data_IF_843326821980
#
_entry.id   IF_843326821980
#
_cell.length_a   1.000
_cell.length_b   1.000
_cell.length_c   1.000
_cell.angle_alpha   90.00
_cell.angle_beta   90.00
_cell.angle_gamma   90.00
#
_symmetry.space_group_name_H-M   'P 1'
#
loop_
_entity.id
_entity.type
_entity.pdbx_description
1 polymer ?
#
# COMPACT_ATOMS: atom_id res chain seq x y z
N UNK A 1 8.51 -2.52 8.98
CA UNK A 1 9.27 -2.62 9.53
C UNK A 1 10.04 -4.00 9.65
N UNK A 2 11.04 -4.22 8.93
CA UNK A 2 11.76 -5.18 9.01
C UNK A 2 11.90 -6.18 9.36
N UNK A 3 12.34 -7.38 10.32
CA UNK A 3 12.69 -7.44 11.43
C UNK A 3 14.44 -7.87 11.05
N UNK A 4 14.73 -7.52 12.31
CA UNK A 4 16.40 -7.78 12.55
C UNK A 4 17.07 -8.88 11.68
N UNK A 5 16.03 -10.01 12.38
CA UNK A 5 16.09 -10.97 12.23
C UNK A 5 16.43 -11.82 10.76
N UNK A 6 15.60 -11.18 9.97
CA UNK A 6 15.50 -11.32 8.04
C UNK A 6 16.51 -10.79 8.00
N UNK A 7 16.85 -9.46 7.92
CA UNK A 7 18.30 -8.79 7.78
C UNK A 7 19.30 -9.35 8.05
N UNK A 8 19.80 -10.25 9.32
CA UNK A 8 21.06 -10.73 9.83
C UNK A 8 20.87 -12.31 8.62
N UNK A 9 19.99 -12.72 8.77
CA UNK A 9 19.84 -14.05 8.05
C UNK A 9 19.97 -13.80 6.64
N UNK A 10 19.92 -12.65 5.79
CA UNK A 10 20.31 -12.19 4.82
C UNK A 10 21.99 -12.25 4.74
N UNK A 11 22.56 -11.19 5.12
CA UNK A 11 23.65 -10.96 5.52
C UNK A 11 24.95 -11.66 5.97
N UNK A 12 24.52 -12.68 7.07
CA UNK A 12 25.36 -13.68 7.60
C UNK A 12 25.08 -14.74 7.13
N UNK A 13 26.17 -15.78 7.25
CA UNK A 13 26.12 -17.38 7.20
C UNK A 13 26.30 -17.84 8.37
N UNK A 14 25.59 -18.79 8.90
CA UNK A 14 25.85 -19.46 10.41
C UNK A 14 26.94 -20.53 10.41
N UNK A 15 27.92 -20.62 10.88
CA UNK A 15 28.72 -21.55 11.38
C UNK A 15 28.68 -22.41 12.63
N UNK A 16 27.53 -22.19 13.28
CA UNK A 16 27.66 -23.28 14.50
C UNK A 16 26.67 -22.50 15.35
N UNK A 17 26.56 -22.37 16.89
CA UNK A 17 25.28 -22.13 17.37
C UNK A 17 25.51 -20.95 17.77
N UNK A 18 26.19 -20.03 17.98
CA UNK A 18 26.69 -18.85 18.31
C UNK A 18 27.51 -17.88 17.74
N UNK A 19 28.20 -18.53 16.11
CA UNK A 19 29.05 -17.99 15.29
C UNK A 19 28.28 -17.17 14.15
N UNK A 20 28.57 -16.39 13.40
CA UNK A 20 27.65 -15.92 12.17
C UNK A 20 28.80 -15.16 11.51
N UNK A 21 29.36 -15.51 10.34
CA UNK A 21 30.27 -15.05 9.35
C UNK A 21 29.34 -14.23 8.26
N UNK A 22 30.10 -12.68 8.28
CA UNK A 22 29.01 -12.05 7.18
C UNK A 22 29.40 -12.15 6.01
N UNK A 23 28.38 -11.95 4.87
CA UNK A 23 29.21 -12.47 3.92
C UNK A 23 29.47 -11.31 3.07
N UNK A 24 29.66 -10.04 3.77
CA UNK A 24 30.49 -8.91 2.77
C UNK A 24 31.80 -8.93 2.89
N UNK A 25 31.93 -9.33 4.13
CA UNK A 25 33.54 -8.63 4.15
C UNK A 25 34.25 -10.52 5.44
N UNK A 26 33.63 -11.45 5.10
CA UNK A 26 34.09 -12.23 5.82
C UNK A 26 34.53 -12.31 7.58
N UNK A 27 34.26 -11.14 8.08
CA UNK A 27 34.45 -11.52 9.46
C UNK A 27 33.45 -12.29 10.25
N UNK A 28 34.10 -12.62 11.35
CA UNK A 28 33.36 -13.81 12.04
C UNK A 28 32.72 -12.87 13.21
N UNK A 29 31.24 -12.76 13.81
CA UNK A 29 30.61 -12.53 15.02
C UNK A 29 30.29 -13.59 15.72
N UNK A 30 30.20 -13.50 16.87
CA UNK A 30 29.83 -14.43 17.82
C UNK A 30 28.70 -13.22 18.19
N UNK A 31 27.12 -14.25 18.62
CA UNK A 31 25.77 -13.83 18.89
C UNK A 31 25.38 -15.19 19.85
N UNK A 32 25.18 -14.95 20.90
CA UNK A 32 24.95 -16.13 22.11
C UNK A 32 23.35 -16.78 21.81
N UNK A 33 23.08 -17.73 21.80
CA UNK A 33 21.59 -18.01 21.91
C UNK A 33 21.04 -17.12 22.48
N UNK A 34 19.71 -16.38 22.58
CA UNK A 34 19.00 -15.84 23.23
C UNK A 34 18.92 -14.53 23.32
N UNK A 35 20.26 -13.94 22.95
CA UNK A 35 20.28 -12.57 22.84
C UNK A 35 20.14 -11.83 21.09
N UNK A 36 19.61 -10.89 21.25
CA UNK A 36 19.27 -10.22 20.22
C UNK A 36 20.11 -9.85 18.97
N UNK A 37 19.32 -9.30 17.67
CA UNK A 37 20.41 -9.35 16.32
C UNK A 37 21.21 -7.94 16.47
N UNK A 38 21.14 -6.92 17.81
CA UNK A 38 21.98 -6.03 17.93
C UNK A 38 23.28 -5.27 17.63
N UNK A 39 23.80 -6.61 17.84
CA UNK A 39 25.33 -6.80 17.51
C UNK A 39 25.52 -7.02 16.01
N UNK A 40 25.16 -7.78 15.24
CA UNK A 40 25.08 -7.88 13.81
C UNK A 40 24.57 -6.89 13.17
N UNK A 41 23.79 -6.01 13.02
CA UNK A 41 23.08 -4.84 12.45
C UNK A 41 24.06 -4.06 13.02
N UNK A 42 25.00 -3.61 14.24
CA UNK A 42 25.97 -2.68 14.72
C UNK A 42 27.15 -2.85 13.89
N UNK A 43 27.87 -4.45 13.53
CA UNK A 43 28.44 -4.61 12.46
C UNK A 43 28.53 -3.89 11.10
N UNK A 44 27.09 -4.46 10.67
CA UNK A 44 26.76 -4.17 9.59
C UNK A 44 26.97 -2.44 9.18
N UNK A 45 26.33 -1.59 10.12
CA UNK A 45 25.63 -0.40 10.13
C UNK A 45 27.68 0.03 10.55
N UNK A 46 28.70 -0.13 11.36
CA UNK A 46 29.61 0.46 11.10
C UNK A 46 30.77 0.21 10.30
N UNK A 47 30.47 -0.88 9.15
CA UNK A 47 31.38 -1.68 7.94
C UNK A 47 30.95 -1.75 6.53
N UNK A 48 29.92 -1.31 6.75
CA UNK A 48 28.67 -1.01 5.40
C UNK A 48 27.93 -0.22 5.03
N UNK A 49 28.17 1.01 4.44
CA UNK A 49 27.69 2.30 4.53
C UNK A 49 26.16 1.79 3.79
N UNK A 50 26.31 0.94 2.87
CA UNK A 50 24.79 0.91 1.64
C UNK A 50 24.27 -0.38 2.13
N UNK A 51 24.55 -1.04 3.36
CA UNK A 51 23.66 -2.01 3.54
C UNK A 51 22.04 -2.21 3.96
N UNK A 52 21.79 -1.09 4.01
CA UNK A 52 20.46 -1.11 3.87
C UNK A 52 19.63 -1.16 2.26
N UNK A 53 20.24 0.08 1.94
CA UNK A 53 19.41 -0.08 0.70
C UNK A 53 20.01 -1.10 -0.56
N UNK A 54 20.85 -2.36 -0.22
CA UNK A 54 21.20 -3.65 -0.63
C UNK A 54 20.06 -4.44 0.08
N UNK A 55 19.76 -4.60 1.44
CA UNK A 55 18.75 -5.17 1.61
C UNK A 55 17.46 -4.92 1.31
N UNK A 56 17.19 -3.73 1.03
CA UNK A 56 16.03 -2.87 0.31
C UNK A 56 15.52 -3.30 -0.97
N UNK A 57 16.56 -3.40 -1.94
CA UNK A 57 16.30 -3.52 -3.33
C UNK A 57 16.44 -5.02 -3.25
N UNK A 58 16.88 -6.03 -2.85
CA UNK A 58 16.98 -7.40 -2.73
C UNK A 58 15.39 -7.79 -2.13
N UNK A 59 15.01 -7.35 -0.86
CA UNK A 59 13.52 -7.32 -0.59
C UNK A 59 12.74 -7.13 -1.67
N UNK A 60 12.70 -5.51 -2.18
CA UNK A 60 11.85 -5.45 -3.35
C UNK A 60 11.38 -5.76 -4.39
N UNK A 61 12.55 -6.74 -4.57
CA UNK A 61 12.83 -8.13 -5.91
C UNK A 61 12.01 -9.34 -5.31
N UNK A 62 12.26 -9.50 -3.94
CA UNK A 62 11.20 -10.76 -3.46
C UNK A 62 9.69 -10.51 -3.61
N UNK A 63 9.92 -9.44 -2.36
CA UNK A 63 8.58 -9.17 -2.74
C UNK A 63 7.60 -8.34 -3.66
N UNK A 64 8.47 -8.42 -5.14
CA UNK A 64 7.36 -8.25 -6.28
C UNK A 64 5.95 -9.19 -6.57
N UNK A 65 4.78 -8.05 -6.21
CA UNK A 65 3.52 -9.34 -6.08
C UNK A 65 3.42 -9.46 -7.60
N UNK A 66 2.58 -10.61 -7.30
CA UNK A 66 2.29 -11.27 -9.43
C UNK A 66 1.63 -9.95 -9.81
N UNK A 67 1.10 -9.15 -9.37
CA UNK A 67 0.17 -7.63 -9.56
C UNK A 67 1.70 -6.77 -10.28
N UNK A 68 2.80 -6.78 -9.84
CA UNK A 68 3.71 -6.00 -10.36
C UNK A 68 4.28 -6.80 -12.04
N UNK A 69 4.22 -7.88 -12.28
CA UNK A 69 3.91 -8.49 -13.62
C UNK A 69 3.02 -8.28 -14.41
N UNK A 70 1.65 -7.20 -13.83
CA UNK A 70 0.43 -7.49 -14.68
C UNK A 70 -0.20 -8.47 -14.47
N UNK A 71 0.04 -9.55 -13.42
CA UNK A 71 -1.13 -10.72 -12.81
C UNK A 71 -1.95 -10.25 -12.46
N UNK A 72 -3.33 -10.10 -12.63
CA UNK A 72 -4.45 -9.49 -11.60
C UNK A 72 -4.99 -11.07 -11.15
N UNK A 73 -5.83 -11.43 -11.05
CA UNK A 73 -6.59 -12.53 -10.14
C UNK A 73 -7.48 -11.89 -10.08
N UNK A 74 -8.89 -12.73 -10.07
CA UNK A 74 -10.57 -12.64 -11.21
C UNK A 74 -10.70 -12.04 -10.12
N UNK A 75 -10.52 -12.02 -8.81
CA UNK A 75 -11.28 -11.70 -7.62
C UNK A 75 -10.97 -10.12 -7.59
N UNK A 76 -9.40 -9.87 -7.56
CA UNK A 76 -9.12 -8.23 -7.60
C UNK A 76 -9.81 -7.55 -8.60
N UNK A 77 -10.14 -8.11 -9.73
CA UNK A 77 -10.63 -7.41 -10.89
C UNK A 77 -11.89 -7.48 -10.83
N UNK A 78 -12.63 -8.15 -10.42
CA UNK A 78 -13.93 -7.94 -10.00
C UNK A 78 -14.23 -7.30 -9.23
N UNK A 79 -13.71 -6.98 -7.49
CA UNK A 79 -13.34 -5.85 -6.93
C UNK A 79 -13.30 -4.86 -7.10
N UNK A 80 -12.13 -4.32 -8.18
CA UNK A 80 -12.08 -3.12 -8.74
C UNK A 80 -13.06 -2.64 -9.59
N UNK A 81 -14.05 -3.39 -10.44
CA UNK A 81 -14.93 -3.39 -11.33
C UNK A 81 -16.55 -2.58 -9.97
N UNK A 82 -16.45 -3.65 -9.00
CA UNK A 82 -17.74 -3.00 -8.38
C UNK A 82 -17.00 -1.50 -7.71
N UNK A 83 -15.49 -1.12 -7.11
CA UNK A 83 -15.05 0.02 -7.10
C UNK A 83 -15.19 1.21 -7.82
N UNK A 84 -15.01 0.49 -8.86
CA UNK A 84 -15.30 1.57 -10.15
C UNK A 84 -16.99 2.48 -10.42
N UNK A 85 -17.80 1.42 -10.62
CA UNK A 85 -18.95 1.59 -10.48
C UNK A 85 -19.13 2.28 -9.35
N UNK A 86 -18.52 2.17 -8.43
CA UNK A 86 -19.18 3.03 -6.77
C UNK A 86 -18.65 4.48 -6.89
N UNK A 87 -17.56 4.74 -7.59
CA UNK A 87 -17.11 5.88 -7.40
C UNK A 87 -17.67 6.82 -9.01
N UNK A 88 -17.26 6.52 -10.11
CA UNK A 88 -17.45 6.59 -11.14
C UNK A 88 -19.16 6.99 -11.12
N UNK A 89 -20.26 6.36 -11.00
CA UNK A 89 -21.91 6.49 -10.28
C UNK A 89 -22.33 7.33 -9.43
N UNK A 90 -21.13 7.47 -8.07
CA UNK A 90 -21.21 8.13 -7.16
C UNK A 90 -22.73 7.18 -6.13
N UNK A 91 -22.17 5.68 -6.73
CA UNK A 91 -23.43 5.35 -5.74
C UNK A 91 -23.35 5.00 -4.07
N UNK A 92 -23.66 4.71 -3.28
CA UNK A 92 -24.11 4.61 -1.73
C UNK A 92 -23.06 3.06 -2.19
N UNK A 93 -22.11 2.72 -1.21
CA UNK A 93 -21.35 1.75 -0.83
C UNK A 93 -22.42 0.40 -0.57
N UNK A 94 -23.45 0.53 0.55
CA UNK A 94 -24.68 -0.31 0.79
C UNK A 94 -24.87 -0.62 -0.55
N UNK A 95 -25.01 -0.25 -1.61
CA UNK A 95 -25.51 -1.08 -3.05
C UNK A 95 -24.85 -2.01 -3.60
N UNK A 96 -23.71 -1.92 -2.76
CA UNK A 96 -22.83 -3.35 -3.14
C UNK A 96 -23.57 -4.52 -2.47
N UNK A 97 -23.94 -4.25 -1.16
CA UNK A 97 -24.84 -5.45 -0.36
C UNK A 97 -26.56 -5.86 -0.41
N UNK A 98 -26.74 -5.13 -1.49
CA UNK A 98 -28.24 -5.36 -2.12
C UNK A 98 -28.73 -6.49 -3.38
N UNK A 99 -29.04 -7.22 -2.89
CA UNK A 99 -28.94 -8.36 -3.63
C UNK A 99 -29.96 -8.66 -4.62
N UNK A 100 -30.43 -6.93 -5.54
CA UNK A 100 -31.07 -6.86 -6.96
C UNK A 100 -29.59 -6.34 -7.78
N UNK A 101 -28.88 -5.53 -6.85
CA UNK A 101 -28.06 -5.02 -7.39
C UNK A 101 -26.75 -6.37 -8.16
N UNK A 102 -26.71 -7.09 -6.59
CA UNK A 102 -26.14 -8.29 -7.04
C UNK A 102 -26.15 -9.34 -7.76
N UNK A 103 -27.63 -9.72 -7.98
CA UNK A 103 -28.14 -10.30 -9.02
C UNK A 103 -27.99 -9.86 -10.68
N UNK A 104 -28.17 -8.67 -10.89
CA UNK A 104 -27.85 -8.08 -11.83
C UNK A 104 -26.30 -7.85 -12.12
N UNK A 105 -25.35 -7.86 -11.04
CA UNK A 105 -23.95 -7.77 -11.38
C UNK A 105 -23.46 -9.24 -12.13
N UNK A 106 -22.42 -9.06 -13.28
CA UNK A 106 -22.00 -9.48 -13.54
C UNK A 106 -20.28 -10.71 -12.47
N UNK A 107 -20.34 -9.65 -11.84
CA UNK A 107 -19.45 -9.68 -10.83
C UNK A 107 -19.40 -9.91 -9.38
N UNK A 108 -18.40 -11.13 -9.05
CA UNK A 108 -18.63 -11.58 -7.76
C UNK A 108 -18.94 -10.79 -6.58
N UNK A 109 -19.90 -11.56 -5.99
CA UNK A 109 -20.38 -10.50 -4.93
C UNK A 109 -19.35 -10.09 -3.96
N UNK A 110 -19.14 -9.26 -3.52
CA UNK A 110 -17.99 -8.44 -2.32
C UNK A 110 -19.25 -7.37 -1.47
N UNK A 111 -18.63 -6.95 -0.69
CA UNK A 111 -19.57 -6.22 0.19
C UNK A 111 -19.00 -4.80 0.70
N UNK A 112 -19.82 -4.03 0.94
CA UNK A 112 -19.11 -2.46 1.13
C UNK A 112 -18.43 -2.54 1.91
N UNK A 113 -17.51 -3.16 2.81
CA UNK A 113 -16.95 -2.93 3.84
C UNK A 113 -15.55 -2.79 3.11
N UNK A 114 -15.39 -4.19 1.94
CA UNK A 114 -14.35 -4.09 1.28
C UNK A 114 -14.02 -2.80 0.33
N UNK A 115 -15.38 -2.77 -0.58
CA UNK A 115 -15.21 -1.32 -1.21
C UNK A 115 -15.08 -0.27 -0.73
N UNK A 116 -15.45 0.01 0.68
CA UNK A 116 -15.09 1.45 1.26
C UNK A 116 -13.67 1.05 1.65
N UNK A 117 -12.85 0.02 1.91
CA UNK A 117 -11.33 -0.17 2.11
C UNK A 117 -10.49 0.19 0.87
N UNK A 118 -10.73 -0.66 0.23
CA UNK A 118 -10.55 -0.29 -1.36
C UNK A 118 -10.31 1.17 -1.47
N UNK A 119 -11.41 1.74 -1.71
CA UNK A 119 -11.38 3.18 -1.61
C UNK A 119 -10.18 4.08 -0.78
N UNK A 120 -10.27 3.58 0.46
CA UNK A 120 -9.02 4.25 1.43
C UNK A 120 -7.69 3.72 0.90
N UNK A 121 -7.39 2.70 0.55
CA UNK A 121 -6.17 1.89 -0.21
C UNK A 121 -5.75 3.60 -1.35
N UNK A 122 -6.99 3.19 -2.71
CA UNK A 122 -6.48 4.24 -3.78
C UNK A 122 -6.28 5.60 -3.12
N UNK A 123 -7.21 6.28 -2.59
CA UNK A 123 -6.73 7.41 -2.10
C UNK A 123 -5.26 7.64 -1.16
N UNK A 124 -5.09 6.56 -0.73
CA UNK A 124 -3.35 6.96 0.03
C UNK A 124 -2.81 6.35 -1.18
N UNK A 125 -2.86 5.95 -1.98
CA UNK A 125 -2.02 5.27 -2.96
C UNK A 125 -1.92 6.50 -3.63
N UNK A 126 -2.81 7.28 -4.59
CA UNK A 126 -2.79 8.63 -4.87
C UNK A 126 -1.95 9.44 -4.43
N UNK A 127 -2.74 9.59 -3.28
CA UNK A 127 -1.73 10.84 -1.84
C UNK A 127 -0.17 10.40 -2.27
N UNK A 128 0.18 9.10 -1.96
CA UNK A 128 1.44 9.06 -2.45
C UNK A 128 2.27 9.44 -3.86
N UNK A 129 1.46 8.84 -5.01
CA UNK A 129 1.98 9.48 -6.24
C UNK A 129 2.27 10.99 -6.01
N UNK A 130 1.05 11.59 -5.80
CA UNK A 130 1.32 12.89 -5.99
C UNK A 130 1.88 13.95 -4.77
N UNK A 131 2.40 13.44 -3.38
CA UNK A 131 3.13 13.91 -2.65
C UNK A 131 4.44 14.16 -3.01
N UNK A 132 4.52 12.96 -4.10
CA UNK A 132 6.05 13.03 -4.81
C UNK A 132 6.26 13.81 -5.48
N UNK A 133 5.19 14.12 -6.66
CA UNK A 133 5.07 15.25 -7.84
C UNK A 133 4.81 16.58 -7.60
N UNK A 134 4.59 16.64 -5.89
CA UNK A 134 3.96 18.38 -5.92
C UNK A 134 5.31 19.01 -4.50
N UNK A 135 6.40 19.72 -5.02
CA UNK A 135 7.51 19.97 -4.13
C UNK A 135 6.58 20.23 -2.93
N UNK A 136 7.26 20.14 -1.55
CA UNK A 136 6.24 19.92 -0.27
C UNK A 136 6.24 21.91 -0.25
N UNK A 137 6.47 23.23 -1.08
CA UNK A 137 6.31 24.43 -0.76
C UNK A 137 4.84 25.34 -1.66
N UNK A 138 4.26 23.43 -2.12
CA UNK A 138 3.37 24.27 -3.15
C UNK A 138 1.62 23.69 -2.51
N UNK A 139 1.20 25.34 -2.13
CA UNK A 139 0.15 25.09 -2.24
C UNK A 139 -1.09 24.78 -2.48
N UNK A 140 -0.75 23.70 -3.98
CA UNK A 140 -2.07 22.89 -4.04
C UNK A 140 -2.75 22.15 -3.82
N UNK A 141 -1.92 21.25 -2.74
CA UNK A 141 -2.76 20.03 -2.04
C UNK A 141 -3.64 20.60 -1.42
N UNK A 142 -3.62 22.47 -1.07
CA UNK A 142 -4.49 23.09 -0.10
C UNK A 142 -5.62 23.10 -1.17
N UNK A 143 -5.48 23.63 -2.06
CA UNK A 143 -6.42 24.09 -3.27
C UNK A 143 -7.09 23.14 -3.68
N UNK A 144 -7.47 21.65 -3.77
CA UNK A 144 -7.18 20.46 -4.02
C UNK A 144 -8.14 20.24 -2.84
N UNK A 145 -8.02 20.32 -1.66
CA UNK A 145 -8.84 19.89 -0.13
C UNK A 145 -10.27 21.15 -0.32
N UNK A 146 -9.98 22.07 -0.91
CA UNK A 146 -10.37 23.80 -0.96
C UNK A 146 -11.57 23.60 -2.03
N UNK A 147 -11.68 23.06 -2.87
CA UNK A 147 -12.19 22.62 -4.19
C UNK A 147 -13.20 21.30 -3.78
N UNK A 148 -13.04 20.50 -3.08
CA UNK A 148 -13.95 19.40 -2.59
C UNK A 148 -14.38 20.02 -1.23
N UNK A 149 -14.42 21.06 -0.89
CA UNK A 149 -15.66 21.82 -0.23
C UNK A 149 -16.28 22.10 -0.79
N UNK A 150 -15.90 22.84 -1.83
CA UNK A 150 -16.72 23.55 -2.96
C UNK A 150 -18.18 22.92 -3.56
N UNK A 151 -17.75 21.58 -3.40
CA UNK A 151 -18.88 20.24 -3.56
C UNK A 151 -19.63 20.15 -2.91
N UNK A 152 -19.30 20.28 -1.74
CA UNK A 152 -20.43 20.01 -0.98
C UNK A 152 -21.22 21.57 -0.61
N UNK A 153 -22.36 21.05 -1.45
CA UNK A 153 -23.85 21.82 -1.80
C UNK A 153 -24.67 21.42 -1.30
N UNK A 154 -25.70 21.87 -0.64
CA UNK A 154 -26.54 21.61 0.17
C UNK A 154 -27.53 20.54 0.29
N UNK A 155 -27.40 20.52 -1.72
CA UNK A 155 -28.31 19.17 -2.12
C UNK A 155 -27.79 17.83 -1.52
N UNK A 156 -26.60 17.64 -0.83
CA UNK A 156 -26.55 16.04 -0.30
C UNK A 156 -26.29 15.80 0.88
N UNK A 157 -27.27 16.68 1.65
CA UNK A 157 -27.13 16.49 3.16
C UNK A 157 -27.21 15.33 3.69
N UNK A 158 -27.61 14.04 3.03
CA UNK A 158 -27.41 12.87 3.75
C UNK A 158 -25.97 11.74 4.04
N UNK A 159 -25.15 12.37 3.71
CA UNK A 159 -23.96 11.73 3.11
C UNK A 159 -23.06 12.10 4.69
N UNK A 160 -22.03 11.58 5.21
CA UNK A 160 -21.32 11.89 6.24
C UNK A 160 -20.32 12.21 5.54
N UNK A 161 -19.58 13.56 6.07
CA UNK A 161 -18.24 14.17 5.51
C UNK A 161 -17.18 13.13 4.87
N UNK A 162 -16.91 12.05 5.72
CA UNK A 162 -15.95 11.52 5.54
C UNK A 162 -16.21 10.31 4.24
N UNK A 163 -17.69 9.94 4.18
CA UNK A 163 -18.26 9.01 2.86
C UNK A 163 -18.12 9.69 1.61
N UNK A 164 -18.43 10.87 1.85
CA UNK A 164 -18.41 11.94 0.52
C UNK A 164 -16.95 12.31 -0.10
N UNK A 165 -16.13 12.19 0.93
CA UNK A 165 -14.55 12.45 0.15
C UNK A 165 -14.02 11.20 -0.26
N UNK A 166 -14.26 10.12 0.23
CA UNK A 166 -13.59 9.23 0.09
C UNK A 166 -14.66 8.52 -1.63
N UNK A 167 -15.64 9.26 -2.05
CA UNK A 167 -15.82 9.19 -3.08
C UNK A 167 -15.38 9.99 -3.94
N UNK A 168 -15.47 11.59 -3.90
CA UNK A 168 -15.08 12.35 -4.48
C UNK A 168 -13.72 12.62 -4.57
N UNK A 169 -12.82 12.24 -4.11
CA UNK A 169 -11.24 12.13 -4.07
C UNK A 169 -11.19 10.90 -5.41
N UNK A 170 -11.14 9.89 -5.45
CA UNK A 170 -10.72 8.94 -6.58
C UNK A 170 -11.63 8.98 -7.62
N UNK A 171 -13.03 10.14 -7.73
CA UNK A 171 -13.47 10.17 -8.40
C UNK A 171 -12.55 11.10 -9.74
N UNK A 172 -12.49 12.23 -8.74
CA UNK A 172 -11.74 13.57 -9.22
C UNK A 172 -10.08 13.48 -9.62
N UNK A 173 -9.66 11.95 -9.85
CA UNK A 173 -8.45 12.11 -10.12
C UNK A 173 -8.57 10.20 -10.61
N UNK A 174 -9.58 10.05 -11.68
CA UNK A 174 -10.42 8.42 -12.08
C UNK A 174 -8.83 8.55 -12.64
N UNK A 175 -8.21 9.38 -13.64
CA UNK A 175 -6.90 8.83 -14.64
C UNK A 175 -5.72 8.31 -14.14
N UNK A 176 -5.72 8.03 -12.44
CA UNK A 176 -4.44 8.13 -11.78
C UNK A 176 -4.35 6.91 -11.36
N UNK A 177 -5.62 6.28 -11.20
CA UNK A 177 -5.46 4.89 -10.91
C UNK A 177 -6.41 3.81 -11.56
N UNK A 178 -6.03 2.44 -11.53
CA UNK A 178 -6.30 1.39 -12.22
C UNK A 178 -6.68 0.32 -11.11
N UNK A 179 -7.01 -1.04 -11.87
CA UNK A 179 -7.21 -2.24 -11.14
C UNK A 179 -5.63 -2.30 -10.30
N UNK A 180 -4.21 -1.87 -10.75
CA UNK A 180 -3.14 -2.30 -9.66
C UNK A 180 -3.26 -1.48 -8.26
N UNK A 181 -4.39 -0.42 -8.59
CA UNK A 181 -4.23 0.60 -7.04
C UNK A 181 -4.94 -0.16 -6.10
N UNK A 182 -5.27 -1.44 -6.21
CA UNK A 182 -5.93 -2.28 -5.32
C UNK A 182 -4.71 -3.65 -4.77
N UNK A 183 -3.98 -3.50 -5.32
CA UNK A 183 -2.72 -4.15 -4.57
C UNK A 183 -2.02 -4.14 -3.48
#
# INVERSE_FOLDING_TARGET
MVANRERCAFFFQPLGEALHRCKICGADRKQLPGTGYSNLVSHLASRHEDFRAEYDNHHRGIERSLQDFGYVCEETSHRYQWLRWVVERSMPPSEVDDEGTRAMAKWRSTNSEAVKKDMITVASNLLSVISEEIPPTSNAGERLFSECKVILTPQRSSILLAHFEMLAFPRSNEDMWDITSLA
#
